data_IF_046099804701
#
_entry.id   IF_046099804701
#
_cell.length_a   1.000
_cell.length_b   1.000
_cell.length_c   1.000
_cell.angle_alpha   90.00
_cell.angle_beta   90.00
_cell.angle_gamma   90.00
#
_symmetry.space_group_name_H-M   'P 1'
#
loop_
_entity.id
_entity.type
_entity.pdbx_description
1 polymer ?
#
# COMPACT_ATOMS: atom_id res chain seq x y z
N UNK A 1 -23.42 24.47 -5.01
CA UNK A 1 -24.04 23.07 -5.07
C UNK A 1 -22.68 22.28 -3.78
N UNK A 2 -23.38 21.76 -2.75
CA UNK A 2 -22.57 21.32 -1.89
C UNK A 2 -21.87 19.91 -2.16
N UNK A 3 -20.95 19.67 -2.08
CA UNK A 3 -19.53 18.78 -1.90
C UNK A 3 -19.79 17.61 -0.55
N UNK A 4 -20.92 17.51 -0.41
CA UNK A 4 -21.39 16.46 0.58
C UNK A 4 -21.77 15.02 0.28
N UNK A 5 -21.47 14.79 -1.18
CA UNK A 5 -21.26 13.22 -1.86
C UNK A 5 -20.52 12.33 -0.88
N UNK A 6 -19.59 12.96 -1.08
CA UNK A 6 -18.08 11.72 -0.83
C UNK A 6 -17.47 11.33 0.34
N UNK A 7 -18.55 11.59 1.76
CA UNK A 7 -18.04 11.16 2.37
C UNK A 7 -18.68 10.19 3.18
N UNK A 8 -19.69 9.57 2.64
CA UNK A 8 -20.76 8.82 2.94
C UNK A 8 -20.54 7.14 2.66
N UNK A 9 -19.45 6.66 2.06
CA UNK A 9 -18.60 4.99 1.72
C UNK A 9 -17.57 4.94 2.42
N UNK A 10 -17.01 4.21 3.59
CA UNK A 10 -15.98 4.29 3.75
C UNK A 10 -16.31 2.95 4.71
N UNK A 11 -17.15 2.55 5.09
CA UNK A 11 -17.88 2.00 6.06
C UNK A 11 -17.06 0.46 6.41
N UNK A 12 -16.27 0.04 5.45
CA UNK A 12 -15.53 -1.21 5.75
C UNK A 12 -14.38 -1.12 5.70
N UNK A 13 -13.39 -1.73 6.49
CA UNK A 13 -11.66 -1.83 6.48
C UNK A 13 -11.41 -1.51 5.41
N UNK A 14 -10.72 -0.48 4.78
CA UNK A 14 -9.58 -0.67 4.04
C UNK A 14 -10.59 0.45 2.49
N UNK A 15 -11.54 0.42 2.28
CA UNK A 15 -12.33 1.37 1.69
C UNK A 15 -11.43 2.64 1.42
N UNK A 16 -11.55 3.29 2.12
CA UNK A 16 -10.41 4.58 2.47
C UNK A 16 -9.40 4.66 2.19
N UNK A 17 -8.60 3.64 1.78
CA UNK A 17 -6.78 3.15 1.83
C UNK A 17 -7.18 2.77 0.13
N UNK A 18 -8.06 2.31 -0.58
CA UNK A 18 -8.07 1.73 -1.62
C UNK A 18 -8.75 2.58 -2.17
N UNK A 19 -9.65 3.96 -2.03
CA UNK A 19 -9.92 4.60 -2.75
C UNK A 19 -8.57 6.01 -2.90
N UNK A 20 -7.99 6.14 -1.97
CA UNK A 20 -6.81 7.07 -1.70
C UNK A 20 -5.70 6.18 -2.87
N UNK A 21 -5.28 5.19 -2.84
CA UNK A 21 -4.16 4.87 -3.39
C UNK A 21 -4.82 4.71 -5.04
N UNK A 22 -6.57 4.79 -5.56
CA UNK A 22 -6.61 4.83 -6.78
C UNK A 22 -6.64 6.36 -6.93
N UNK A 23 -6.83 6.89 -6.19
CA UNK A 23 -6.90 8.43 -6.40
C UNK A 23 -4.72 8.70 -6.78
N UNK A 24 -4.14 7.99 -5.70
CA UNK A 24 -2.84 8.38 -6.22
C UNK A 24 -2.43 7.40 -7.27
N UNK A 25 -2.86 6.87 -7.99
CA UNK A 25 -2.47 6.37 -9.47
C UNK A 25 -2.74 7.11 -10.90
N UNK A 26 -3.59 7.55 -10.11
CA UNK A 26 -4.20 8.77 -11.37
C UNK A 26 -3.88 9.88 -11.41
N UNK A 27 -2.98 10.33 -10.54
CA UNK A 27 -2.08 11.57 -10.33
C UNK A 27 -0.78 11.00 -10.32
N UNK A 28 -0.73 9.64 -10.38
CA UNK A 28 0.74 9.03 -11.22
C UNK A 28 1.03 8.53 -12.71
N UNK A 29 -0.51 8.69 -13.29
CA UNK A 29 -0.16 7.87 -14.61
C UNK A 29 0.54 9.45 -15.89
N UNK A 30 1.50 9.54 -15.98
CA UNK A 30 2.23 10.65 -16.01
C UNK A 30 3.73 10.84 -15.45
N UNK A 31 4.06 10.26 -14.90
CA UNK A 31 5.20 10.41 -14.03
C UNK A 31 6.42 9.35 -14.50
N UNK A 32 7.01 9.59 -15.23
CA UNK A 32 8.12 9.41 -15.40
C UNK A 32 9.40 9.32 -14.04
N UNK A 33 9.46 8.26 -13.24
CA UNK A 33 10.75 8.44 -12.72
C UNK A 33 10.52 7.33 -11.75
N UNK A 34 11.45 6.25 -11.60
CA UNK A 34 11.67 5.24 -11.08
C UNK A 34 11.00 5.24 -9.61
N UNK A 35 11.75 6.33 -8.39
CA UNK A 35 11.39 7.15 -7.28
C UNK A 35 9.79 7.09 -7.06
N UNK A 36 9.17 7.92 -8.03
CA UNK A 36 7.94 8.03 -7.68
C UNK A 36 7.22 6.79 -7.49
N UNK A 37 6.93 6.19 -8.52
CA UNK A 37 6.30 4.63 -8.67
C UNK A 37 6.84 3.35 -7.44
N UNK A 38 8.21 3.42 -6.95
CA UNK A 38 8.73 3.10 -5.78
C UNK A 38 7.80 2.95 -4.44
N UNK A 39 7.66 4.73 -4.62
CA UNK A 39 6.57 5.55 -3.22
C UNK A 39 5.67 4.94 -3.35
N UNK A 40 5.10 5.58 -4.46
CA UNK A 40 3.49 4.08 -4.58
C UNK A 40 3.48 3.14 -4.38
N UNK A 41 4.47 2.18 -4.82
CA UNK A 41 4.27 0.97 -4.52
C UNK A 41 4.50 0.90 -2.91
N UNK A 42 4.99 1.38 -1.88
CA UNK A 42 5.42 1.48 -0.83
C UNK A 42 4.20 1.78 0.48
N UNK A 43 3.62 2.73 -0.35
CA UNK A 43 1.85 3.66 0.21
C UNK A 43 1.03 2.45 0.17
N UNK A 44 1.46 2.01 -0.68
CA UNK A 44 0.12 0.65 -1.53
C UNK A 44 0.57 -0.97 -0.10
N UNK A 45 1.76 -1.36 0.14
CA UNK A 45 2.63 -1.85 0.75
C UNK A 45 1.83 -1.82 2.51
N UNK A 46 2.18 -0.97 2.70
CA UNK A 46 1.68 0.01 4.08
C UNK A 46 0.41 -0.23 4.29
N UNK A 47 -0.91 0.22 3.15
CA UNK A 47 -1.93 0.00 3.50
C UNK A 47 -2.33 -1.08 3.59
N UNK A 48 -2.07 -2.34 2.35
CA UNK A 48 -2.45 -3.44 2.44
C UNK A 48 -2.10 -4.17 4.00
N UNK A 49 -0.87 -3.92 4.46
CA UNK A 49 -0.61 -4.55 5.80
C UNK A 49 -1.72 -3.87 7.09
N UNK A 50 -2.22 -2.86 6.66
CA UNK A 50 -2.85 -2.15 7.77
C UNK A 50 -4.44 -2.59 8.10
N UNK A 51 -4.45 -3.34 6.54
CA UNK A 51 -6.07 -4.14 6.28
C UNK A 51 -5.90 -5.63 6.83
N UNK A 52 -4.38 -6.36 6.90
CA UNK A 52 -4.53 -7.83 7.13
C UNK A 52 -4.25 -8.50 5.48
N UNK A 53 -4.24 -7.88 4.44
CA UNK A 53 -3.97 -8.56 2.92
C UNK A 53 -2.34 -8.61 3.25
N UNK A 54 -1.51 -9.60 3.94
CA UNK A 54 -0.63 -10.06 3.74
C UNK A 54 0.30 -10.11 2.56
N UNK A 55 -0.37 -11.10 1.35
CA UNK A 55 -0.09 -11.40 0.65
C UNK A 55 0.06 -10.08 -0.59
N UNK A 56 -0.76 -9.18 -0.65
CA UNK A 56 -0.89 -8.09 -1.75
C UNK A 56 0.19 -7.24 -0.95
N UNK A 57 0.46 -7.10 0.62
CA UNK A 57 1.37 -6.06 0.89
C UNK A 57 2.83 -6.57 0.49
N UNK A 58 3.28 -7.59 0.82
CA UNK A 58 3.93 -8.37 0.22
C UNK A 58 4.68 -8.37 -1.45
N UNK A 59 3.41 -8.03 -2.24
CA UNK A 59 3.54 -7.97 -3.35
C UNK A 59 3.97 -6.82 -4.01
N UNK A 60 3.42 -5.49 -3.55
CA UNK A 60 4.10 -4.09 -3.13
C UNK A 60 5.25 -3.71 -2.56
N UNK A 61 5.39 -4.26 -1.39
CA UNK A 61 6.76 -4.05 -0.95
C UNK A 61 7.74 -4.33 -1.66
N UNK A 62 7.88 -5.55 -2.65
CA UNK A 62 9.02 -6.33 -3.38
C UNK A 62 9.18 -5.57 -4.13
N UNK A 63 7.89 -4.78 -5.30
CA UNK A 63 8.12 -4.27 -6.14
C UNK A 63 8.20 -2.26 -5.81
N UNK A 64 8.42 -2.35 -4.98
CA UNK A 64 9.00 -0.82 -4.33
C UNK A 64 10.60 -1.38 -3.89
N UNK A 65 10.78 -2.29 -3.25
CA UNK A 65 12.23 -2.73 -3.13
C UNK A 65 13.27 -2.71 -4.54
N UNK A 66 12.20 -3.30 -5.26
CA UNK A 66 12.75 -3.32 -6.39
C UNK A 66 13.33 -1.73 -7.55
N UNK A 67 12.37 -1.35 -7.63
CA UNK A 67 12.09 -0.04 -7.99
C UNK A 67 13.08 0.98 -7.76
N UNK A 68 13.10 1.29 -6.33
CA UNK A 68 14.05 2.58 -6.03
C UNK A 68 15.01 1.81 -4.51
N UNK A 69 16.32 2.12 -4.95
CA UNK A 69 17.33 1.39 -4.12
C UNK A 69 17.43 2.59 -2.67
N UNK A 70 16.94 3.21 -2.51
CA UNK A 70 16.33 4.05 -1.36
C UNK A 70 15.71 4.09 -0.29
N UNK A 71 14.60 3.43 -0.97
CA UNK A 71 13.19 2.80 -0.22
C UNK A 71 13.28 1.51 0.37
N UNK A 72 14.08 1.22 -0.09
CA UNK A 72 14.10 -0.43 0.04
C UNK A 72 14.25 -0.78 1.40
N UNK A 73 15.23 -0.42 2.15
CA UNK A 73 14.81 -0.91 3.68
C UNK A 73 13.98 -0.84 3.96
N UNK A 74 13.26 0.48 4.00
CA UNK A 74 11.41 0.15 3.98
C UNK A 74 10.13 -0.47 4.09
N UNK A 75 10.69 -0.98 2.41
CA UNK A 75 9.82 -2.13 1.69
C UNK A 75 10.42 -3.14 2.45
N UNK A 76 11.11 -3.63 2.56
CA UNK A 76 11.44 -4.58 3.46
C UNK A 76 11.33 -4.58 4.61
N UNK A 77 11.16 -3.57 5.56
CA UNK A 77 10.76 -3.48 7.04
C UNK A 77 9.16 -4.29 6.80
N UNK A 78 8.44 -3.62 6.12
CA UNK A 78 6.87 -3.81 5.94
C UNK A 78 6.79 -5.59 5.53
N UNK A 79 7.74 -6.01 4.16
CA UNK A 79 7.81 -7.56 4.36
C UNK A 79 8.06 -8.44 5.21
N UNK A 80 8.89 -7.60 6.02
CA UNK A 80 9.22 -8.45 7.47
C UNK A 80 8.10 -8.65 8.61
N UNK A 81 6.87 -7.29 8.94
CA UNK A 81 6.26 -7.24 9.43
C UNK A 81 5.11 -8.23 8.90
N UNK A 82 4.84 -8.24 7.35
CA UNK A 82 4.13 -9.50 6.89
C UNK A 82 4.24 -10.39 7.33
N UNK A 83 5.40 -11.30 7.44
CA UNK A 83 5.85 -12.45 7.83
C UNK A 83 5.69 -13.05 9.24
N UNK A 84 6.03 -11.70 9.94
CA UNK A 84 5.82 -11.64 11.44
C UNK A 84 4.50 -12.22 11.54
N UNK A 85 3.24 -11.08 10.97
CA UNK A 85 1.92 -11.18 11.50
C UNK A 85 1.34 -12.50 11.17
N UNK A 86 1.82 -13.46 9.43
CA UNK A 86 1.47 -14.61 9.48
C UNK A 86 1.75 -15.53 9.92
N UNK A 87 3.50 -15.32 10.90
CA UNK A 87 3.76 -16.83 11.77
C UNK A 87 3.15 -16.56 12.94
N UNK A 88 2.67 -15.10 13.42
CA UNK A 88 2.16 -15.04 14.97
C UNK A 88 0.29 -15.04 14.59
N UNK A 89 -0.09 -15.30 13.47
CA UNK A 89 -1.50 -15.72 12.94
C UNK A 89 -2.20 -16.99 12.59
N UNK A 90 -0.85 -17.67 12.20
CA UNK A 90 -0.83 -19.34 12.06
C UNK A 90 -1.75 -20.34 13.02
N UNK A 91 -2.25 -21.07 12.73
CA UNK A 91 -3.79 -21.81 13.72
C UNK A 91 -2.76 -22.54 14.60
N UNK A 92 -2.45 -22.04 15.91
CA UNK A 92 -2.26 -22.97 17.14
C UNK A 92 -3.15 -24.05 17.91
#
# INVERSE_FOLDING_TARGET
MTDQGSRAKLDRPGEFSRWFLEREMLASAGMGIAADRARLHLGRAVTFLEQGMLRESLAEANSAAYLDHAIRPEALLVARMCILRELVGGPG
#
